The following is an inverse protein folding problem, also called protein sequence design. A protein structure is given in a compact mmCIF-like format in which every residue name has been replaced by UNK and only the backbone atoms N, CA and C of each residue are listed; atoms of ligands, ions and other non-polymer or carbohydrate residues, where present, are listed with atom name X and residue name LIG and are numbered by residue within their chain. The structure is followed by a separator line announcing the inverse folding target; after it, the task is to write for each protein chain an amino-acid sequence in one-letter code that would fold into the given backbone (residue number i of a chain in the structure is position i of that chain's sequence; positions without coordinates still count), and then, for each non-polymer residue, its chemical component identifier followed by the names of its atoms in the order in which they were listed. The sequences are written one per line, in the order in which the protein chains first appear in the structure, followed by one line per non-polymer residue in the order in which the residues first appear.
data_IF_795545639819
#
_entry.id   IF_795545639819
#
_cell.length_a   1.000
_cell.length_b   1.000
_cell.length_c   1.000
_cell.angle_alpha   90.00
_cell.angle_beta   90.00
_cell.angle_gamma   90.00
#
_symmetry.space_group_name_H-M   'P 1'
#
loop_
_entity.id
_entity.type
_entity.pdbx_description
1 polymer ?
#
# COMPACT_ATOMS: atom_id res chain seq x y z
N UNK A 1 -46.41 -30.34 -28.16
CA UNK A 1 -46.18 -28.87 -27.98
C UNK A 1 -45.66 -28.76 -26.82
N UNK A 2 -44.38 -28.69 -26.61
CA UNK A 2 -43.39 -28.79 -25.40
C UNK A 2 -43.17 -27.04 -25.35
N UNK A 3 -43.35 -26.42 -24.64
CA UNK A 3 -43.46 -25.31 -23.87
C UNK A 3 -41.92 -25.25 -22.85
N UNK A 4 -40.64 -25.09 -23.76
CA UNK A 4 -39.46 -24.96 -23.45
C UNK A 4 -39.03 -23.32 -22.61
N UNK A 5 -39.57 -23.35 -21.61
CA UNK A 5 -39.53 -22.28 -20.64
C UNK A 5 -38.58 -22.25 -20.51
N UNK A 6 -37.31 -20.84 -21.43
CA UNK A 6 -35.98 -20.85 -21.48
C UNK A 6 -36.03 -20.75 -19.68
N UNK A 7 -34.96 -20.89 -19.41
CA UNK A 7 -34.53 -21.04 -17.42
C UNK A 7 -33.57 -20.31 -18.41
N UNK A 8 -33.80 -18.22 -18.29
CA UNK A 8 -32.60 -17.60 -18.32
C UNK A 8 -32.03 -17.87 -16.81
N UNK A 9 -30.71 -18.94 -16.44
CA UNK A 9 -30.09 -18.46 -15.94
C UNK A 9 -29.64 -16.90 -15.13
N UNK A 10 -30.09 -16.47 -14.21
CA UNK A 10 -29.78 -15.09 -13.84
C UNK A 10 -28.06 -15.35 -13.29
N UNK A 11 -27.34 -15.15 -14.37
CA UNK A 11 -25.86 -14.73 -14.37
C UNK A 11 -25.70 -14.00 -13.41
N UNK A 12 -25.45 -13.91 -11.70
CA UNK A 12 -25.12 -12.62 -11.21
C UNK A 12 -23.89 -11.56 -12.15
N UNK A 13 -24.62 -9.78 -11.80
CA UNK A 13 -23.76 -9.50 -12.56
C UNK A 13 -22.24 -9.97 -12.03
N UNK A 14 -21.16 -9.26 -12.50
CA UNK A 14 -19.90 -9.82 -11.98
C UNK A 14 -19.87 -8.35 -10.53
N UNK A 15 -19.29 -8.33 -9.77
CA UNK A 15 -18.83 -7.50 -8.25
C UNK A 15 -18.91 -6.25 -8.31
N UNK A 16 -19.07 -5.00 -8.05
CA UNK A 16 -18.47 -3.67 -8.74
C UNK A 16 -17.51 -3.64 -7.98
N UNK A 17 -16.31 -4.39 -7.24
CA UNK A 17 -15.49 -4.24 -7.20
C UNK A 17 -14.21 -4.62 -8.56
N UNK A 18 -14.59 -5.62 -9.07
CA UNK A 18 -13.99 -6.15 -10.61
C UNK A 18 -14.01 -5.41 -11.06
N UNK A 19 -15.27 -4.42 -12.06
CA UNK A 19 -15.22 -3.96 -12.56
C UNK A 19 -14.44 -2.39 -12.32
N UNK A 20 -14.73 -1.92 -11.14
CA UNK A 20 -13.32 -1.08 -10.47
C UNK A 20 -11.92 -1.71 -10.81
N UNK A 21 -12.08 -2.37 -10.40
CA UNK A 21 -10.53 -3.05 -10.86
C UNK A 21 -9.91 -3.23 -12.32
N UNK A 22 -10.45 -3.71 -12.60
CA UNK A 22 -10.63 -3.75 -13.95
C UNK A 22 -10.15 -2.16 -14.96
N UNK A 23 -10.94 -1.62 -14.59
CA UNK A 23 -10.96 -0.05 -15.42
C UNK A 23 -9.40 0.49 -14.63
N UNK A 24 -9.06 0.25 -13.27
CA UNK A 24 -8.28 0.90 -12.24
C UNK A 24 -6.60 0.28 -13.30
N UNK A 25 -6.47 -1.28 -13.49
CA UNK A 25 -5.69 -1.98 -14.88
C UNK A 25 -5.74 -1.56 -16.23
N UNK A 26 -6.62 -0.33 -16.67
CA UNK A 26 -6.41 0.18 -17.58
C UNK A 26 -7.46 -0.36 -18.71
N UNK A 27 -8.54 -1.17 -18.20
CA UNK A 27 -9.32 -1.76 -19.37
C UNK A 27 -10.64 -0.76 -19.57
N UNK A 28 -11.17 -0.67 -20.70
CA UNK A 28 -12.29 0.11 -21.56
C UNK A 28 -13.29 -0.14 -21.00
N UNK A 29 -14.26 0.48 -21.42
CA UNK A 29 -15.38 0.04 -21.05
C UNK A 29 -16.54 -0.78 -21.86
N UNK A 30 -15.49 -0.99 -23.20
CA UNK A 30 -16.29 -1.84 -24.46
C UNK A 30 -15.48 -2.94 -23.87
N UNK A 31 -14.57 -3.42 -23.43
CA UNK A 31 -13.66 -4.58 -23.43
C UNK A 31 -14.09 -5.01 -22.26
N UNK A 32 -14.86 -4.10 -20.88
CA UNK A 32 -15.81 -5.16 -20.12
C UNK A 32 -16.80 -5.62 -20.33
N UNK A 33 -17.53 -4.76 -21.54
CA UNK A 33 -19.05 -5.41 -21.93
C UNK A 33 -18.64 -6.34 -22.50
N UNK A 34 -17.34 -6.37 -23.66
CA UNK A 34 -16.94 -7.80 -24.02
C UNK A 34 -17.23 -8.61 -23.27
N UNK A 35 -16.33 -8.51 -21.98
CA UNK A 35 -16.32 -9.58 -20.90
C UNK A 35 -17.23 -10.33 -20.16
N UNK A 36 -18.03 -9.24 -19.91
CA UNK A 36 -19.41 -9.68 -19.23
C UNK A 36 -20.94 -10.33 -20.59
N UNK A 37 -20.43 -9.90 -21.68
CA UNK A 37 -21.40 -10.42 -22.12
C UNK A 37 -23.03 -9.07 -22.18
N UNK A 38 -22.23 -8.03 -21.77
CA UNK A 38 -23.51 -6.95 -21.78
C UNK A 38 -23.14 -5.35 -22.51
N UNK A 39 -24.18 -4.55 -22.30
CA UNK A 39 -23.95 -3.42 -23.04
C UNK A 39 -23.14 -2.27 -22.49
N UNK A 40 -22.54 -1.76 -23.20
CA UNK A 40 -21.78 -0.65 -22.74
C UNK A 40 -22.23 0.16 -21.71
N UNK A 41 -23.65 0.68 -21.98
CA UNK A 41 -24.50 1.65 -21.18
C UNK A 41 -24.50 1.06 -19.77
N UNK A 42 -24.87 -0.59 -19.67
CA UNK A 42 -24.96 -1.26 -18.70
C UNK A 42 -23.89 -1.19 -17.69
N UNK A 43 -22.40 -1.39 -17.96
CA UNK A 43 -21.27 -1.17 -17.88
C UNK A 43 -21.12 -0.01 -17.11
N UNK A 44 -21.51 1.39 -18.05
CA UNK A 44 -21.51 2.79 -17.67
C UNK A 44 -22.28 3.23 -16.84
N UNK A 45 -23.25 2.88 -16.44
CA UNK A 45 -24.85 2.93 -15.29
C UNK A 45 -23.81 2.53 -13.88
N UNK A 46 -23.41 1.14 -13.85
CA UNK A 46 -22.94 0.25 -12.22
C UNK A 46 -21.55 1.41 -12.39
N UNK A 47 -20.82 1.97 -12.88
CA UNK A 47 -19.52 2.58 -12.59
C UNK A 47 -20.13 4.32 -12.46
N UNK A 48 -20.93 4.61 -12.63
CA UNK A 48 -21.33 6.38 -12.85
C UNK A 48 -20.79 6.59 -11.29
N UNK A 49 -21.80 5.92 -10.47
CA UNK A 49 -21.82 6.42 -9.64
C UNK A 49 -20.33 6.66 -7.97
N UNK A 50 -19.46 6.21 -9.48
CA UNK A 50 -18.00 5.69 -8.63
C UNK A 50 -16.65 6.62 -8.98
N UNK A 51 -17.30 6.60 -10.64
CA UNK A 51 -15.63 7.10 -11.23
C UNK A 51 -15.81 8.85 -11.04
N UNK A 52 -17.24 9.22 -11.06
CA UNK A 52 -17.21 10.75 -10.44
C UNK A 52 -16.92 10.73 -9.13
N UNK A 53 -16.53 10.18 -8.47
CA UNK A 53 -16.13 10.09 -6.94
C UNK A 53 -13.99 9.78 -7.20
N UNK A 54 -13.73 8.54 -7.86
CA UNK A 54 -12.63 8.32 -8.46
C UNK A 54 -11.62 9.12 -9.33
N UNK A 55 -11.07 10.12 -8.97
CA UNK A 55 -10.00 11.38 -9.64
C UNK A 55 -8.86 10.66 -10.00
N UNK A 56 -8.43 9.84 -10.63
CA UNK A 56 -7.06 9.05 -10.44
C UNK A 56 -6.18 10.66 -10.61
N UNK A 57 -5.84 11.03 -10.95
CA UNK A 57 -4.99 12.26 -10.19
C UNK A 57 -5.04 12.12 -9.19
N UNK A 58 -6.36 12.40 -8.40
CA UNK A 58 -6.06 12.93 -7.09
C UNK A 58 -5.56 11.69 -6.06
N UNK A 59 -6.04 10.50 -6.79
CA UNK A 59 -5.90 9.53 -6.18
C UNK A 59 -4.14 9.13 -6.41
N UNK A 60 -3.72 8.89 -7.02
CA UNK A 60 -2.23 9.33 -7.26
C UNK A 60 -1.58 10.32 -6.44
N UNK A 61 -2.08 11.28 -6.71
CA UNK A 61 -1.42 12.31 -5.17
C UNK A 61 -1.44 12.00 -4.12
N UNK A 62 -2.91 11.43 -3.84
CA UNK A 62 -2.99 10.97 -2.42
C UNK A 62 -2.01 10.06 -1.86
N UNK A 63 -2.18 8.77 -2.61
CA UNK A 63 -0.98 8.07 -2.45
C UNK A 63 0.39 8.47 -2.10
N UNK A 64 1.02 9.79 -3.08
CA UNK A 64 2.54 10.04 -3.20
C UNK A 64 1.95 10.68 -1.85
N UNK A 65 1.30 11.48 -1.34
CA UNK A 65 1.47 12.59 -0.48
C UNK A 65 1.27 11.52 1.14
N UNK A 66 0.76 10.50 0.90
CA UNK A 66 -0.24 10.37 1.93
C UNK A 66 0.83 10.18 3.23
N UNK A 67 2.35 9.83 3.43
CA UNK A 67 2.96 9.87 4.64
C UNK A 67 2.67 11.58 5.03
N UNK A 68 2.73 12.51 4.50
CA UNK A 68 2.91 13.99 4.91
C UNK A 68 1.30 14.62 5.09
N UNK A 69 0.28 13.67 4.50
CA UNK A 69 -0.86 13.84 5.47
C UNK A 69 -1.47 13.16 6.49
N UNK A 70 -0.41 11.86 6.75
CA UNK A 70 -0.79 11.14 8.00
C UNK A 70 0.40 11.81 9.23
N UNK A 71 1.48 12.85 8.80
CA UNK A 71 1.58 13.61 9.72
C UNK A 71 1.33 14.61 9.94
N UNK A 72 0.75 15.50 9.01
CA UNK A 72 0.19 16.87 9.53
C UNK A 72 -1.04 16.18 10.23
N UNK A 73 -2.10 15.31 10.19
CA UNK A 73 -3.08 14.77 10.88
C UNK A 73 -2.08 14.21 12.34
N UNK A 74 -1.17 13.70 12.75
CA UNK A 74 -0.40 13.25 14.01
C UNK A 74 -0.22 14.96 14.70
N UNK A 75 0.38 15.92 13.93
CA UNK A 75 0.41 17.35 14.64
C UNK A 75 -0.73 17.65 15.30
N UNK A 76 -2.19 17.67 14.01
CA UNK A 76 -3.52 18.47 14.43
C UNK A 76 -3.91 17.71 15.89
N UNK A 77 -3.36 16.02 16.21
CA UNK A 77 -4.26 15.50 17.58
C UNK A 77 -3.45 15.95 18.34
N UNK A 78 -2.11 16.07 18.46
CA UNK A 78 -0.92 16.62 19.05
C UNK A 78 -1.84 18.21 19.56
N UNK A 79 -1.87 18.98 19.02
CA UNK A 79 -2.91 20.16 19.32
C UNK A 79 -3.82 20.19 20.24
N UNK A 80 -4.86 19.01 19.61
CA UNK A 80 -5.99 18.91 20.27
C UNK A 80 -5.58 18.21 21.59
N UNK A 81 -4.87 17.38 21.87
CA UNK A 81 -4.19 16.45 23.08
C UNK A 81 -4.64 17.60 24.56
N UNK A 82 -3.89 18.64 23.90
CA UNK A 82 -3.49 19.85 24.86
C UNK A 82 -4.53 20.88 24.95
N UNK A 83 -5.80 20.92 24.03
CA UNK A 83 -6.84 21.77 24.29
C UNK A 83 -7.76 21.20 25.14
N UNK A 84 -7.99 21.91 26.51
CA UNK A 84 -8.89 21.41 27.31
C UNK A 84 -10.37 21.18 27.14
N UNK A 85 -10.71 21.82 26.62
CA UNK A 85 -12.50 21.90 26.08
C UNK A 85 -12.59 20.64 25.28
N UNK A 86 -11.15 20.04 24.33
CA UNK A 86 -11.50 19.01 23.61
C UNK A 86 -11.49 17.56 24.11
N UNK A 87 -10.83 17.98 25.09
CA UNK A 87 -10.66 16.83 26.07
C UNK A 87 -11.16 16.42 26.30
N UNK A 88 -12.57 16.93 26.98
CA UNK A 88 -13.90 16.65 27.77
C UNK A 88 -14.84 15.76 26.86
N UNK A 89 -14.80 16.20 25.54
CA UNK A 89 -15.28 15.05 24.79
C UNK A 89 -14.69 14.36 24.00
N UNK A 90 -13.85 13.97 23.80
CA UNK A 90 -13.14 12.77 23.78
C UNK A 90 -11.58 12.17 24.92
N UNK A 91 -11.90 11.31 25.25
CA UNK A 91 -11.09 11.19 26.47
C UNK A 91 -9.36 10.59 26.02
N UNK A 92 -8.52 11.59 26.64
CA UNK A 92 -7.16 11.50 26.59
C UNK A 92 -6.36 10.37 26.10
N UNK A 93 -6.90 9.09 26.64
CA UNK A 93 -6.63 7.43 26.11
C UNK A 93 -6.88 7.70 25.07
N UNK A 94 -8.32 7.89 24.16
CA UNK A 94 -8.31 7.25 23.00
C UNK A 94 -7.57 8.32 22.50
N UNK A 95 -7.44 9.43 22.35
CA UNK A 95 -6.38 10.17 21.25
C UNK A 95 -4.89 10.10 21.15
N UNK A 96 -4.78 9.45 22.51
CA UNK A 96 -2.97 8.36 22.45
C UNK A 96 -3.15 7.48 21.85
N UNK A 97 -4.14 6.76 21.64
CA UNK A 97 -4.42 5.46 21.40
C UNK A 97 -4.44 5.59 19.36
N UNK A 98 -5.27 7.14 19.57
CA UNK A 98 -4.94 6.77 17.40
C UNK A 98 -4.48 7.55 17.27
N UNK A 99 -3.34 8.58 17.81
CA UNK A 99 -2.13 9.02 18.18
C UNK A 99 -1.11 7.76 17.34
N UNK A 100 -1.04 7.01 18.45
CA UNK A 100 -0.07 5.71 18.29
C UNK A 100 -0.38 5.24 16.90
N UNK A 101 -1.69 4.49 16.65
CA UNK A 101 -2.06 4.17 15.22
C UNK A 101 -1.48 4.61 13.79
N UNK A 102 -1.45 6.50 13.80
CA UNK A 102 -1.45 6.75 12.74
C UNK A 102 0.19 6.68 12.49
N UNK A 103 1.06 7.20 14.11
CA UNK A 103 2.57 7.01 13.92
C UNK A 103 2.75 5.66 13.36
N UNK A 104 2.28 4.48 14.05
CA UNK A 104 2.60 3.51 13.53
C UNK A 104 2.58 3.12 11.72
N UNK A 105 1.39 3.60 11.33
CA UNK A 105 1.23 3.43 10.29
C UNK A 105 2.01 4.19 8.88
N UNK A 106 2.45 5.69 9.54
CA UNK A 106 3.18 6.63 8.77
C UNK A 106 4.61 6.12 8.46
N UNK A 107 4.97 5.64 10.09
CA UNK A 107 6.37 5.13 10.00
C UNK A 107 6.40 3.46 8.88
N UNK A 108 5.35 2.48 9.17
CA UNK A 108 5.51 1.90 7.93
C UNK A 108 5.49 1.66 6.60
N UNK A 109 4.45 2.96 6.32
CA UNK A 109 4.94 3.63 5.07
C UNK A 109 6.01 4.06 4.17
N UNK A 110 6.39 4.75 5.55
CA UNK A 110 7.84 5.79 4.95
C UNK A 110 8.91 4.57 4.98
N UNK A 111 9.03 3.31 5.17
CA UNK A 111 10.02 2.38 5.05
C UNK A 111 10.46 2.26 6.19
N UNK A 112 10.40 2.61 7.74
CA UNK A 112 11.02 2.52 9.07
C UNK A 112 10.12 1.10 9.77
N UNK A 113 10.28 0.26 8.74
CA UNK A 113 9.77 -1.04 9.69
C UNK A 113 11.53 -1.44 10.06
N UNK A 114 11.06 -2.71 11.35
CA UNK A 114 12.44 -2.88 11.70
C UNK A 114 12.76 -3.64 11.06
N UNK A 115 11.99 -4.87 10.27
CA UNK A 115 12.68 -5.28 9.41
C UNK A 115 13.48 -4.64 8.09
N UNK A 116 13.03 -3.69 7.44
CA UNK A 116 13.61 -3.16 6.72
C UNK A 116 14.73 -2.40 6.59
N UNK A 117 14.87 -2.05 8.55
CA UNK A 117 16.18 -1.01 8.98
C UNK A 117 17.03 -2.23 8.93
N UNK A 118 16.70 -3.54 9.20
CA UNK A 118 17.74 -4.80 9.97
C UNK A 118 17.95 -5.58 8.16
N UNK A 119 16.96 -5.32 7.33
CA UNK A 119 18.25 -5.63 5.47
C UNK A 119 18.26 -4.90 5.38
N UNK A 120 18.29 -3.40 5.23
CA UNK A 120 19.35 -2.46 4.85
C UNK A 120 20.52 -2.66 5.16
N UNK A 121 20.38 -2.21 7.04
CA UNK A 121 22.08 -3.09 7.58
C UNK A 121 22.78 -4.16 7.06
N UNK A 122 21.76 -5.22 6.97
CA UNK A 122 22.41 -6.43 6.22
C UNK A 122 23.36 -6.12 5.12
N UNK A 123 22.46 -6.20 4.00
CA UNK A 123 22.71 -5.70 2.97
C UNK A 123 24.42 -4.59 2.61
N UNK A 124 24.50 -3.71 3.44
CA UNK A 124 25.60 -2.50 3.69
C UNK A 124 26.43 -3.52 4.61
N UNK A 125 26.41 -4.21 5.32
CA UNK A 125 27.71 -5.03 5.63
C UNK A 125 28.10 -6.25 4.64
N UNK A 126 27.24 -6.84 3.47
CA UNK A 126 27.88 -7.06 2.69
C UNK A 126 28.70 -6.73 1.15
N UNK A 127 28.15 -5.51 1.22
CA UNK A 127 28.91 -4.80 0.19
C UNK A 127 30.19 -4.36 0.88
N UNK A 128 30.16 -3.98 1.94
CA UNK A 128 31.38 -3.61 2.73
C UNK A 128 32.31 -4.76 2.69
N UNK A 129 31.78 -5.69 2.83
CA UNK A 129 32.97 -7.16 3.07
C UNK A 129 33.22 -7.83 1.46
N UNK A 130 32.76 -7.39 0.65
CA UNK A 130 32.86 -7.62 -1.32
C UNK A 130 33.70 -6.46 -1.38
N UNK A 131 33.60 -5.32 -1.09
CA UNK A 131 34.38 -4.43 -1.12
C UNK A 131 35.73 -4.13 -0.37
N UNK A 132 35.95 -4.93 0.79
CA UNK A 132 37.71 -5.28 1.12
C UNK A 132 38.09 -6.28 0.63
N UNK A 133 39.64 -6.23 0.02
CA UNK A 133 40.21 -6.90 -0.47
C UNK A 133 40.81 -8.20 0.11
N UNK A 134 40.31 -9.19 0.04
CA UNK A 134 40.90 -10.04 1.23
C UNK A 134 42.28 -10.12 1.12
N UNK A 135 42.91 -10.00 2.21
CA UNK A 135 44.50 -9.77 2.12
C UNK A 135 44.90 -11.27 2.48
N UNK A 136 45.26 -11.38 1.55
CA UNK A 136 45.77 -12.51 1.29
C UNK A 136 47.03 -13.10 2.29
N UNK A 137 46.76 -14.08 2.97
CA UNK A 137 47.46 -14.68 4.31
C UNK A 137 48.61 -15.15 3.67
N UNK A 138 50.13 -14.55 3.41
CA UNK A 138 51.49 -14.97 3.47
C UNK A 138 51.74 -15.05 4.78
N UNK A 139 51.44 -16.08 5.64
CA UNK A 139 52.63 -17.02 5.87
C UNK A 139 53.62 -17.28 5.81
N UNK A 140 54.74 -16.06 6.07
CA UNK A 140 56.15 -16.63 6.18
C UNK A 140 56.63 -17.72 6.93
N UNK A 141 56.46 -18.97 6.41
CA UNK A 141 57.20 -19.80 6.81
C UNK A 141 58.89 -19.62 7.55
N UNK A 142 59.29 -19.11 8.44
CA UNK A 142 60.22 -19.20 8.40
C UNK A 142 61.38 -20.58 8.58
N UNK A 143 62.04 -20.83 7.27
CA UNK A 143 63.34 -21.31 7.79
C UNK A 143 64.25 -21.27 8.18
N UNK A 144 63.94 -21.63 9.31
CA UNK A 144 65.87 -21.30 10.39
C UNK A 144 65.65 -23.27 11.14
N UNK A 145 66.32 -23.84 10.58
CA UNK A 145 66.65 -24.93 11.30
C UNK A 145 67.60 -25.74 10.49
N UNK A 146 68.82 -25.95 10.34
CA UNK A 146 69.56 -27.11 9.42
C UNK A 146 70.94 -26.39 9.91
N UNK A 147 71.22 -27.20 11.47
CA UNK A 147 73.05 -27.15 11.34
C UNK A 147 73.31 -28.47 10.97
#
# INVERSE_FOLDING_TARGET
MGDAAAVHERVEPAPLSDLIRWRLEGQTLPEIAQRLGVSVQAVSKRLRGIWQRIDAQQDKAFQEYRPQILRAAQRAMLVDIFNPEKRAKASTGNAAYALRQLHDIERLETGQSTANVALHALVESIERERATPTRGGDRQISEDGAT
#
